data_IF_489960571634
#
_entry.id   IF_489960571634
#
_cell.length_a   1.000
_cell.length_b   1.000
_cell.length_c   1.000
_cell.angle_alpha   90.00
_cell.angle_beta   90.00
_cell.angle_gamma   90.00
#
_symmetry.space_group_name_H-M   'P 1'
#
loop_
_entity.id
_entity.type
_entity.pdbx_description
1 polymer ?
#
# COMPACT_ATOMS: atom_id res chain seq x y z
N UNK A 1 10.96 15.07 10.26
CA UNK A 1 9.55 14.45 10.14
C UNK A 1 10.21 13.43 9.20
N UNK A 2 9.44 12.02 9.24
CA UNK A 2 9.73 10.92 8.21
C UNK A 2 8.64 10.81 6.63
N UNK A 3 9.26 10.25 6.21
CA UNK A 3 8.49 10.77 4.45
C UNK A 3 8.70 10.25 3.58
N UNK A 4 7.82 9.58 2.24
CA UNK A 4 7.93 8.44 1.37
C UNK A 4 9.51 9.24 0.49
N UNK A 5 10.57 10.34 1.16
CA UNK A 5 11.53 10.99 0.32
C UNK A 5 12.80 10.23 0.88
N UNK A 6 12.50 10.41 2.12
CA UNK A 6 13.11 9.50 3.01
C UNK A 6 13.67 8.28 3.24
N UNK A 7 12.55 7.46 2.82
CA UNK A 7 11.86 5.81 2.70
C UNK A 7 12.62 5.40 1.38
N UNK A 8 12.74 6.58 0.39
CA UNK A 8 13.52 6.10 -0.69
C UNK A 8 14.77 6.33 -0.74
N UNK A 9 15.27 7.62 -0.52
CA UNK A 9 16.88 7.87 -0.22
C UNK A 9 17.14 6.60 1.13
N UNK A 10 16.62 5.96 1.59
CA UNK A 10 16.98 5.18 2.96
C UNK A 10 17.19 3.86 2.10
N UNK A 11 16.53 3.74 1.01
CA UNK A 11 16.49 2.27 -0.20
C UNK A 11 17.97 2.33 -0.72
N UNK A 12 17.63 3.39 -1.56
CA UNK A 12 18.88 4.07 -2.14
C UNK A 12 19.82 3.50 -2.03
N UNK A 13 20.22 4.36 -0.65
CA UNK A 13 21.44 4.67 0.00
C UNK A 13 22.47 2.87 0.09
N UNK A 14 21.24 1.80 0.97
CA UNK A 14 20.92 0.71 1.37
C UNK A 14 20.50 -0.17 0.85
N UNK A 15 20.42 -0.54 -0.06
CA UNK A 15 19.26 -1.70 -0.99
C UNK A 15 19.62 -2.96 -0.04
N UNK A 16 18.45 -3.91 0.26
CA UNK A 16 18.59 -5.32 0.86
C UNK A 16 18.12 -6.06 -0.24
N UNK A 17 18.62 -6.98 -0.54
CA UNK A 17 17.89 -7.93 -1.39
C UNK A 17 17.44 -8.99 -1.08
N UNK A 18 17.79 -9.77 0.06
CA UNK A 18 17.43 -10.70 0.91
C UNK A 18 16.90 -10.68 2.09
N UNK A 19 15.01 -9.86 1.97
CA UNK A 19 14.54 -9.71 2.93
C UNK A 19 14.42 -10.82 4.08
N UNK A 20 14.24 -12.00 3.28
CA UNK A 20 13.51 -13.57 4.22
C UNK A 20 14.90 -13.58 5.20
N UNK A 21 16.04 -13.28 5.07
CA UNK A 21 16.86 -13.97 6.14
C UNK A 21 17.21 -12.61 7.04
N UNK A 22 17.66 -11.54 6.35
CA UNK A 22 17.44 -10.25 7.55
C UNK A 22 16.46 -9.85 8.73
N UNK A 23 15.19 -10.64 8.56
CA UNK A 23 14.41 -10.26 8.95
C UNK A 23 14.06 -11.35 10.01
N UNK A 24 14.78 -12.84 9.59
CA UNK A 24 14.69 -13.95 10.74
C UNK A 24 14.71 -13.65 12.38
N UNK A 25 14.21 -13.36 12.95
CA UNK A 25 13.94 -13.93 14.41
C UNK A 25 13.48 -15.30 14.72
N UNK A 26 14.40 -16.14 15.79
CA UNK A 26 13.88 -17.95 15.58
C UNK A 26 12.23 -17.81 16.20
N UNK A 27 11.87 -16.69 16.64
CA UNK A 27 10.48 -17.00 17.28
C UNK A 27 9.03 -16.48 16.47
N UNK A 28 9.48 -15.88 14.75
CA UNK A 28 8.67 -14.83 14.08
C UNK A 28 8.95 -15.77 12.38
N UNK A 29 9.93 -17.15 11.87
CA UNK A 29 10.36 -17.46 11.22
C UNK A 29 9.26 -17.63 9.63
N UNK A 30 8.02 -17.46 9.83
CA UNK A 30 6.67 -18.25 9.15
C UNK A 30 6.32 -17.12 8.57
N UNK A 31 6.16 -15.88 8.83
CA UNK A 31 5.24 -15.05 8.13
C UNK A 31 6.24 -13.84 7.26
N UNK A 32 6.49 -14.21 5.71
CA UNK A 32 7.27 -13.40 4.91
C UNK A 32 6.41 -11.68 4.41
N UNK A 33 4.90 -11.61 4.89
CA UNK A 33 3.84 -10.64 4.94
C UNK A 33 4.76 -9.43 6.41
N UNK A 34 5.17 -10.11 7.37
CA UNK A 34 5.62 -9.38 8.43
C UNK A 34 6.98 -8.69 7.96
N UNK A 35 7.75 -9.97 7.59
CA UNK A 35 9.18 -9.65 7.27
C UNK A 35 8.90 -8.20 6.24
N UNK A 36 8.49 -8.16 5.62
CA UNK A 36 8.00 -7.25 3.90
C UNK A 36 8.00 -5.78 5.17
N UNK A 37 6.40 -5.94 5.91
CA UNK A 37 6.27 -4.50 6.67
C UNK A 37 7.63 -3.97 7.41
N UNK A 38 8.13 -4.80 8.63
CA UNK A 38 9.38 -4.40 8.74
C UNK A 38 10.48 -3.89 8.30
N UNK A 39 10.47 -4.42 6.94
CA UNK A 39 11.63 -3.71 5.81
C UNK A 39 11.09 -2.22 5.60
N UNK A 40 9.72 -1.82 5.27
CA UNK A 40 9.39 -0.57 4.79
C UNK A 40 8.98 0.31 5.87
N UNK A 41 8.86 -0.25 7.51
CA UNK A 41 8.92 0.69 8.36
C UNK A 41 10.26 1.07 8.49
N UNK A 42 11.24 0.17 8.25
CA UNK A 42 12.75 0.58 8.85
C UNK A 42 12.84 1.19 7.44
N UNK A 43 12.64 1.47 6.80
CA UNK A 43 12.99 2.63 5.41
C UNK A 43 12.64 3.56 5.76
N UNK A 44 11.28 3.68 6.35
CA UNK A 44 10.61 5.08 6.62
C UNK A 44 11.23 5.49 7.73
N UNK A 45 11.38 4.92 8.49
CA UNK A 45 12.45 5.64 10.05
C UNK A 45 14.28 5.05 9.97
N UNK A 46 14.81 4.87 9.05
CA UNK A 46 16.22 4.73 8.61
C UNK A 46 16.79 3.58 9.63
N UNK A 47 15.96 2.83 10.00
CA UNK A 47 16.75 1.73 11.19
C UNK A 47 16.60 0.40 10.28
N UNK A 48 16.83 -0.05 9.16
CA UNK A 48 17.11 -1.21 8.38
C UNK A 48 18.49 -1.89 9.27
N UNK A 49 19.87 -0.90 9.46
CA UNK A 49 20.74 -1.75 9.84
C UNK A 49 20.49 -1.67 11.52
N UNK A 50 19.79 -1.68 12.23
CA UNK A 50 19.31 -1.84 13.27
C UNK A 50 19.21 -3.10 13.96
N UNK A 51 19.76 -3.99 14.34
CA UNK A 51 19.20 -5.92 14.90
C UNK A 51 18.75 -5.41 16.09
N UNK A 52 18.66 -4.53 17.03
CA UNK A 52 17.97 -4.47 18.37
C UNK A 52 16.34 -4.31 17.92
N UNK A 53 15.61 -5.25 17.92
CA UNK A 53 14.08 -5.28 17.97
C UNK A 53 13.36 -3.93 18.90
N UNK A 54 13.77 -3.91 19.93
CA UNK A 54 12.89 -2.86 20.81
C UNK A 54 13.50 -1.47 20.81
N UNK A 55 15.07 -1.16 20.59
CA UNK A 55 15.46 -0.14 19.63
C UNK A 55 14.37 0.50 17.92
N UNK A 56 14.16 -0.70 17.08
CA UNK A 56 13.52 -0.33 16.40
C UNK A 56 11.96 0.09 17.06
N UNK A 57 11.58 -0.78 17.48
CA UNK A 57 10.15 -0.39 18.03
C UNK A 57 9.97 1.23 19.06
N UNK A 58 11.00 1.33 19.35
CA UNK A 58 11.14 2.60 19.73
C UNK A 58 11.14 3.82 19.50
N UNK A 59 11.44 3.61 18.11
CA UNK A 59 12.02 4.64 16.98
C UNK A 59 10.68 4.73 16.30
N UNK A 60 9.73 3.95 16.24
CA UNK A 60 8.25 3.42 15.32
C UNK A 60 7.48 4.33 15.91
N UNK A 61 7.58 3.96 17.30
CA UNK A 61 6.38 4.64 18.18
C UNK A 61 6.71 6.49 18.23
N UNK A 62 8.30 6.81 18.05
CA UNK A 62 7.77 8.34 17.61
C UNK A 62 7.14 8.81 16.11
N UNK A 63 7.54 7.76 15.44
CA UNK A 63 7.39 8.44 14.06
C UNK A 63 6.01 8.26 13.57
N UNK A 64 5.07 6.58 14.40
CA UNK A 64 4.09 6.13 13.73
C UNK A 64 2.89 6.78 14.84
N UNK A 65 1.85 6.87 14.16
CA UNK A 65 0.84 7.74 14.73
C UNK A 65 -0.14 6.04 15.59
N UNK A 66 -0.09 5.54 14.29
CA UNK A 66 -0.52 3.78 14.19
C UNK A 66 0.26 2.93 13.17
N UNK A 67 0.51 1.64 14.40
CA UNK A 67 1.45 0.61 13.77
C UNK A 67 0.71 -1.13 13.18
N UNK A 68 -0.64 -0.46 12.19
CA UNK A 68 -1.41 -1.46 11.73
C UNK A 68 -2.12 -3.07 12.52
N UNK A 69 -2.68 -3.83 12.03
CA UNK A 69 -3.66 -4.76 12.79
C UNK A 69 -3.29 -5.96 11.66
N UNK A 70 -3.95 -7.11 11.84
CA UNK A 70 -3.73 -8.27 10.65
C UNK A 70 -4.89 -8.09 9.69
N UNK A 71 -5.69 -7.54 10.07
CA UNK A 71 -7.10 -7.40 9.63
C UNK A 71 -7.85 -6.40 8.87
N UNK A 72 -7.35 -4.79 9.13
CA UNK A 72 -7.26 -3.88 8.91
C UNK A 72 -6.84 -2.95 8.09
N UNK A 73 -6.94 -2.10 7.28
CA UNK A 73 -5.67 -1.29 6.52
C UNK A 73 -5.63 -0.15 7.62
N UNK A 74 -4.80 0.88 7.72
CA UNK A 74 -3.59 0.76 7.07
C UNK A 74 -2.53 -0.05 7.77
N UNK A 75 -1.58 -1.01 7.43
CA UNK A 75 -0.07 -1.53 7.93
C UNK A 75 0.36 -0.79 8.99
N UNK A 76 0.50 1.16 8.28
CA UNK A 76 0.73 1.98 9.60
C UNK A 76 0.55 3.10 8.66
N UNK A 77 0.22 4.36 9.92
CA UNK A 77 0.36 5.68 9.60
C UNK A 77 1.49 5.96 10.17
N UNK A 78 1.84 7.34 9.14
CA UNK A 78 3.29 8.05 9.58
C UNK A 78 2.48 9.26 10.34
N UNK A 79 2.79 9.41 11.83
CA UNK A 79 2.50 10.50 12.50
C UNK A 79 1.95 12.13 11.90
N UNK A 80 1.05 12.63 11.83
CA UNK A 80 0.81 14.18 10.73
C UNK A 80 1.58 13.69 9.23
N UNK A 81 1.16 12.53 8.80
CA UNK A 81 1.71 12.05 7.44
C UNK A 81 1.09 10.91 6.94
N UNK A 82 1.88 10.48 6.13
CA UNK A 82 0.84 9.45 4.90
C UNK A 82 0.51 8.33 5.64
N UNK A 83 -0.32 7.76 4.91
CA UNK A 83 -0.49 5.70 5.02
C UNK A 83 -0.30 5.49 4.49
N UNK A 84 0.39 4.17 4.99
CA UNK A 84 0.91 3.13 4.04
C UNK A 84 0.16 1.47 3.79
N UNK A 85 0.44 0.80 2.84
CA UNK A 85 -0.29 -0.29 2.66
C UNK A 85 0.38 -1.26 2.02
N UNK A 86 0.90 -2.52 2.46
CA UNK A 86 1.86 -3.40 2.35
C UNK A 86 1.70 -4.30 1.43
N UNK A 87 2.34 -4.46 0.43
CA UNK A 87 1.19 -6.01 -0.71
C UNK A 87 2.60 -6.29 -1.20
N UNK A 88 2.33 -7.86 -1.19
CA UNK A 88 3.42 -8.66 -1.91
C UNK A 88 3.00 -9.31 -3.59
N UNK A 89 3.76 -9.39 -3.87
CA UNK A 89 3.48 -10.21 -5.08
C UNK A 89 4.19 -10.98 -5.61
N UNK A 90 4.13 -12.01 -6.08
CA UNK A 90 5.32 -13.18 -6.64
C UNK A 90 6.01 -12.84 -7.91
N UNK A 91 5.13 -12.13 -8.86
CA UNK A 91 5.79 -11.63 -9.94
C UNK A 91 5.29 -10.32 -10.46
N UNK A 92 6.23 -9.49 -11.55
CA UNK A 92 6.13 -8.26 -11.85
C UNK A 92 4.73 -7.85 -12.16
N UNK A 93 4.12 -8.77 -12.85
CA UNK A 93 3.05 -8.30 -13.43
C UNK A 93 1.28 -9.42 -12.74
N UNK A 94 1.61 -9.88 -11.92
CA UNK A 94 0.90 -10.04 -10.84
C UNK A 94 -0.68 -9.43 -10.62
N UNK A 95 -1.43 -9.65 -10.58
CA UNK A 95 -2.47 -8.81 -9.76
C UNK A 95 -2.34 -8.91 -8.29
N UNK A 96 -2.80 -7.69 -7.93
CA UNK A 96 -2.88 -7.80 -6.34
C UNK A 96 -3.84 -7.74 -5.57
N UNK A 97 -4.23 -8.80 -5.26
CA UNK A 97 -5.37 -9.29 -4.01
C UNK A 97 -5.66 -8.31 -3.15
N UNK A 98 -6.97 -7.76 -3.20
CA UNK A 98 -7.10 -6.54 -1.76
C UNK A 98 -8.35 -7.60 -1.07
N UNK A 99 -8.04 -7.87 -0.01
CA UNK A 99 -8.94 -8.44 0.43
C UNK A 99 -9.51 -8.00 1.26
N UNK A 100 -11.05 -7.78 1.26
CA UNK A 100 -11.94 -7.47 2.14
C UNK A 100 -12.33 -5.90 1.80
N UNK A 101 -11.31 -4.85 0.88
CA UNK A 101 -12.03 -3.64 0.31
C UNK A 101 -11.01 -3.01 -0.74
N UNK A 102 -11.83 -2.37 -1.27
CA UNK A 102 -11.61 -1.88 -2.54
C UNK A 102 -10.48 -1.01 -2.53
N UNK A 103 -10.06 -0.87 -4.06
CA UNK A 103 -8.67 0.00 -4.27
C UNK A 103 -9.02 1.54 -4.30
N UNK A 104 -7.90 2.04 -2.91
CA UNK A 104 -8.26 3.25 -2.72
C UNK A 104 -7.07 4.60 -2.75
N UNK A 105 -7.64 5.39 -3.45
CA UNK A 105 -7.00 6.51 -3.18
C UNK A 105 -6.42 7.23 -2.47
N UNK A 106 -7.43 7.18 -1.31
CA UNK A 106 -7.05 8.05 -0.40
C UNK A 106 -7.50 7.23 1.08
N UNK A 107 -6.71 6.97 2.22
CA UNK A 107 -7.31 6.80 3.31
C UNK A 107 -8.31 7.74 4.01
N UNK A 108 -9.59 6.96 4.35
CA UNK A 108 -10.46 8.07 5.20
C UNK A 108 -10.85 7.55 6.32
N UNK A 109 -11.14 8.60 7.43
CA UNK A 109 -11.66 8.53 9.10
C UNK A 109 -12.30 7.70 9.00
N UNK A 110 -13.53 8.31 7.88
CA UNK A 110 -14.84 7.42 8.04
C UNK A 110 -15.11 5.91 7.59
N UNK A 111 -13.99 5.49 7.17
CA UNK A 111 -14.30 4.52 6.47
C UNK A 111 -14.38 3.41 7.54
N UNK A 112 -15.48 2.49 7.58
CA UNK A 112 -15.93 1.15 8.13
C UNK A 112 -14.92 0.10 7.89
N UNK A 113 -14.00 -0.06 6.82
CA UNK A 113 -12.67 -1.16 6.93
C UNK A 113 -11.65 -1.09 7.95
N UNK A 114 -11.72 0.34 8.47
CA UNK A 114 -10.54 0.83 9.51
C UNK A 114 -10.79 0.81 10.87
N UNK A 115 -9.78 0.41 11.80
CA UNK A 115 -10.03 -0.04 13.38
C UNK A 115 -10.38 1.49 14.49
N UNK A 116 -11.07 1.42 15.45
CA UNK A 116 -11.11 2.70 16.04
C UNK A 116 -10.02 2.88 16.61
N UNK A 117 -8.97 2.58 16.75
CA UNK A 117 -7.69 3.02 17.16
C UNK A 117 -7.05 3.37 15.91
N UNK A 118 -6.75 2.89 14.70
CA UNK A 118 -6.70 3.67 13.41
C UNK A 118 -7.27 5.42 13.36
N UNK A 119 -8.72 5.36 13.66
CA UNK A 119 -9.20 6.35 13.12
C UNK A 119 -9.29 7.78 14.34
N UNK A 120 -8.94 7.04 15.81
CA UNK A 120 -8.05 7.86 16.72
C UNK A 120 -6.66 8.18 16.99
N UNK A 121 -6.13 7.67 16.22
CA UNK A 121 -4.85 7.74 16.71
C UNK A 121 -3.71 9.11 16.24
N UNK A 122 -5.03 10.09 15.67
CA UNK A 122 -4.57 11.28 15.62
C UNK A 122 -5.83 12.11 15.13
N UNK A 123 -5.98 13.62 14.83
CA UNK A 123 -7.02 13.98 14.48
C UNK A 123 -7.12 14.47 12.78
N UNK A 124 -7.57 13.52 12.23
CA UNK A 124 -7.65 13.85 10.76
C UNK A 124 -9.05 13.13 9.72
N UNK A 125 -9.14 13.57 8.55
CA UNK A 125 -10.26 13.09 8.31
C UNK A 125 -10.08 12.49 7.16
N UNK A 126 -9.26 12.56 6.14
CA UNK A 126 -8.50 11.93 5.25
C UNK A 126 -6.38 12.06 5.19
N UNK A 127 -6.31 10.86 4.52
CA UNK A 127 -4.55 10.77 4.43
C UNK A 127 -3.97 10.50 2.64
N UNK A 128 -3.01 10.91 2.58
CA UNK A 128 -2.66 10.04 1.49
C UNK A 128 -2.07 8.61 1.08
N UNK A 129 -2.18 7.82 0.58
CA UNK A 129 -2.14 6.37 1.36
C UNK A 129 -1.32 5.82 -0.02
N UNK A 130 0.65 5.62 0.45
CA UNK A 130 1.19 4.80 -0.27
C UNK A 130 1.04 3.63 -0.62
N UNK A 131 0.79 2.70 -1.42
CA UNK A 131 0.70 1.19 -1.66
C UNK A 131 2.13 0.65 -2.05
N UNK A 132 3.03 0.69 -0.61
CA UNK A 132 4.03 -0.28 -0.85
C UNK A 132 4.24 -1.70 -1.65
N UNK A 133 4.56 -2.19 -3.02
CA UNK A 133 3.99 -2.92 -3.53
C UNK A 133 6.27 -3.52 -3.60
N UNK A 134 5.86 -5.09 -3.20
CA UNK A 134 7.10 -5.58 -3.55
C UNK A 134 7.05 -7.09 -4.69
N UNK A 135 8.32 -7.23 -5.59
CA UNK A 135 8.01 -8.59 -6.44
C UNK A 135 9.35 -9.09 -5.75
N UNK A 136 8.66 -10.35 -4.92
CA UNK A 136 10.08 -10.91 -4.54
C UNK A 136 9.68 -12.58 -4.96
N UNK A 137 11.19 -12.70 -5.64
CA UNK A 137 11.47 -14.10 -6.12
C UNK A 137 12.53 -15.05 -5.35
N UNK A 138 12.11 -16.11 -4.84
CA UNK A 138 12.97 -16.62 -3.96
C UNK A 138 13.41 -16.13 -2.66
N UNK A 139 12.59 -15.48 -2.25
CA UNK A 139 12.94 -14.77 -1.19
C UNK A 139 13.65 -13.64 -1.23
N UNK A 140 13.97 -13.41 -2.73
CA UNK A 140 14.86 -12.22 -2.91
C UNK A 140 14.28 -11.04 -3.40
N UNK A 141 14.30 -9.67 -3.28
CA UNK A 141 13.47 -8.70 -3.81
C UNK A 141 14.27 -8.39 -5.06
N UNK A 142 12.80 -8.38 -6.12
CA UNK A 142 13.61 -7.98 -7.67
C UNK A 142 12.60 -6.30 -8.10
N UNK A 143 11.88 -6.31 -7.04
CA UNK A 143 11.23 -4.75 -7.58
C UNK A 143 10.67 -4.10 -6.08
N UNK A 144 10.64 -2.83 -6.01
CA UNK A 144 9.90 -2.26 -5.19
C UNK A 144 9.09 -0.84 -5.73
N UNK A 145 8.09 -0.94 -5.67
CA UNK A 145 7.04 0.28 -6.09
C UNK A 145 6.60 1.10 -4.43
N UNK A 146 6.66 2.27 -4.48
CA UNK A 146 5.97 3.01 -3.48
C UNK A 146 4.67 3.98 -4.75
N UNK A 147 3.73 3.51 -4.64
CA UNK A 147 2.89 4.49 -5.79
C UNK A 147 1.61 5.38 -4.93
N UNK A 148 1.21 6.22 -4.94
CA UNK A 148 0.17 6.84 -4.24
C UNK A 148 -1.24 6.54 -5.12
N UNK A 149 -1.48 6.54 -4.22
CA UNK A 149 -3.55 5.89 -4.38
C UNK A 149 -3.94 6.90 -5.53
N UNK A 150 -3.57 7.68 -5.44
CA UNK A 150 -4.22 9.12 -6.23
C UNK A 150 -3.74 9.13 -7.82
N UNK A 151 -2.41 7.93 -7.88
CA UNK A 151 -1.74 7.75 -9.35
C UNK A 151 -2.42 6.81 -9.59
N UNK A 152 -2.81 5.37 -8.91
CA UNK A 152 -3.45 4.16 -9.21
C UNK A 152 -5.00 3.80 -8.68
N UNK A 153 -5.85 4.45 -8.14
CA UNK A 153 -7.13 3.56 -7.52
C UNK A 153 -7.83 5.10 -8.02
N UNK A 154 -8.66 4.74 -8.44
CA UNK A 154 -9.98 5.56 -8.89
C UNK A 154 -10.50 6.28 -7.07
N UNK A 155 -11.41 7.73 -7.22
CA UNK A 155 -12.02 7.99 -6.18
C UNK A 155 -13.17 7.06 -5.89
N UNK A 156 -13.25 6.96 -4.21
CA UNK A 156 -14.07 5.89 -3.52
C UNK A 156 -15.58 5.43 -4.34
N UNK A 157 -16.16 6.41 -4.92
CA UNK A 157 -16.93 6.69 -5.37
C UNK A 157 -17.71 5.42 -6.42
N UNK A 158 -16.35 5.49 -7.52
CA UNK A 158 -15.91 4.02 -8.37
C UNK A 158 -16.71 2.74 -8.08
N UNK A 159 -15.99 2.47 -6.65
CA UNK A 159 -16.61 1.22 -6.25
C UNK A 159 -17.41 1.25 -5.09
N UNK A 160 -17.36 2.25 -4.65
CA UNK A 160 -19.10 2.34 -3.93
C UNK A 160 -20.23 2.20 -4.08
N UNK A 161 -20.09 2.76 -5.45
CA UNK A 161 -21.44 2.52 -6.52
C UNK A 161 -21.44 0.43 -6.66
N UNK A 162 -20.19 0.37 -7.30
CA UNK A 162 -21.13 -1.15 -7.43
C UNK A 162 -21.16 -2.32 -6.62
N UNK A 163 -20.78 -1.66 -5.03
CA UNK A 163 -21.12 -2.20 -3.52
C UNK A 163 -22.52 -2.26 -3.20
N UNK A 164 -23.01 -1.37 -3.47
CA UNK A 164 -24.71 -0.67 -3.83
C UNK A 164 -25.48 -1.25 -4.94
N UNK A 165 -25.04 -1.43 -5.94
CA UNK A 165 -25.90 -2.24 -6.73
C UNK A 165 -26.14 -3.86 -6.40
N UNK A 166 -24.74 -4.27 -6.33
CA UNK A 166 -24.98 -5.69 -5.97
C UNK A 166 -25.60 -5.83 -4.12
N UNK A 167 -25.53 -4.69 -3.38
CA UNK A 167 -26.24 -5.31 -1.90
C UNK A 167 -27.53 -4.97 -1.87
N UNK A 168 -27.79 -3.63 -3.03
CA UNK A 168 -29.76 -3.79 -3.81
C UNK A 168 -29.91 -4.87 -4.36
N UNK A 169 -29.52 -5.28 -5.31
CA UNK A 169 -29.97 -6.57 -6.18
C UNK A 169 -30.11 -7.88 -5.04
N UNK A 170 -29.37 -8.03 -4.24
CA UNK A 170 -29.16 -9.30 -3.16
C UNK A 170 -30.31 -8.64 -2.07
N UNK A 171 -30.43 -7.88 -1.97
CA UNK A 171 -31.73 -7.59 -1.28
C UNK A 171 -33.21 -7.92 -1.65
N UNK A 172 -33.44 -7.71 -3.08
CA UNK A 172 -34.69 -7.66 -3.59
C UNK A 172 -35.16 -9.24 -3.73
N UNK A 173 -34.16 -10.41 -3.64
CA UNK A 173 -34.17 -11.63 -3.42
C UNK A 173 -35.42 -11.88 -2.20
N UNK A 174 -37.03 -12.38 -2.82
CA UNK A 174 -37.84 -13.05 -2.05
C UNK A 174 -37.78 -14.25 -1.13
N UNK A 175 -37.99 -14.79 0.19
CA UNK A 175 -37.72 -16.14 0.44
C UNK A 175 -36.35 -16.38 1.17
N UNK A 176 -34.99 -14.94 0.97
CA UNK A 176 -33.82 -15.23 1.74
C UNK A 176 -33.89 -14.39 2.41
N UNK A 177 -33.35 -14.99 3.86
CA UNK A 177 -33.03 -14.38 4.98
C UNK A 177 -31.34 -13.48 4.82
N UNK A 178 -31.65 -12.68 3.81
CA UNK A 178 -30.59 -11.45 3.90
C UNK A 178 -30.42 -10.84 4.91
N UNK A 179 -29.02 -10.62 5.33
CA UNK A 179 -28.34 -9.24 6.30
C UNK A 179 -27.13 -8.44 5.68
N UNK A 180 -27.30 -7.33 5.71
CA UNK A 180 -25.90 -6.05 5.20
C UNK A 180 -24.98 -6.37 6.12
N UNK A 181 -24.11 -6.38 5.48
CA UNK A 181 -22.85 -6.47 6.00
C UNK A 181 -21.39 -5.14 6.24
N UNK A 182 -20.53 -4.96 6.82
CA UNK A 182 -19.73 -4.28 6.38
C UNK A 182 -19.38 -4.07 4.93
N UNK A 183 -19.10 -5.39 4.26
CA UNK A 183 -18.75 -5.89 2.69
C UNK A 183 -19.99 -5.85 2.11
N UNK A 184 -20.51 -7.08 1.45
CA UNK A 184 -21.67 -7.06 0.85
C UNK A 184 -22.85 -7.40 1.58
N UNK A 185 -23.08 -8.90 1.96
CA UNK A 185 -23.85 -9.56 3.03
C UNK A 185 -24.26 -10.50 3.25
N UNK A 186 -24.75 -10.99 3.82
CA UNK A 186 -24.67 -12.79 4.26
C UNK A 186 -26.28 -13.11 3.99
N UNK A 187 -26.45 -14.59 3.86
CA UNK A 187 -27.58 -14.79 4.02
C UNK A 187 -27.94 -15.93 4.89
N UNK A 188 -28.69 -16.24 5.84
CA UNK A 188 -28.71 -16.87 6.97
C UNK A 188 -29.63 -18.08 6.57
N UNK A 189 -30.01 -19.28 7.34
CA UNK A 189 -30.84 -20.00 7.31
C UNK A 189 -31.28 -20.81 5.61
N UNK A 190 -29.39 -21.06 5.68
CA UNK A 190 -29.65 -21.56 3.94
C UNK A 190 -29.86 -23.27 4.51
N UNK A 191 -30.14 -23.81 5.24
CA UNK A 191 -30.19 -25.59 5.72
C UNK A 191 -31.40 -25.27 6.07
N UNK A 192 -31.96 -26.42 5.86
CA UNK A 192 -33.29 -26.65 6.54
C UNK A 192 -33.77 -26.44 8.08
N UNK A 193 -32.68 -26.95 8.75
CA UNK A 193 -32.26 -26.90 10.75
C UNK A 193 -32.11 -25.19 10.59
N UNK A 194 -31.91 -24.21 9.48
CA UNK A 194 -31.86 -22.63 10.10
C UNK A 194 -30.43 -22.57 10.75
N UNK A 195 -29.37 -23.40 10.52
CA UNK A 195 -28.17 -23.30 11.61
C UNK A 195 -27.16 -22.78 10.78
N UNK A 196 -27.02 -22.34 9.15
CA UNK A 196 -25.80 -22.27 8.40
C UNK A 196 -26.59 -20.63 8.13
N UNK A 197 -24.74 -19.82 7.37
CA UNK A 197 -25.50 -18.81 6.93
C UNK A 197 -24.19 -18.96 5.59
N UNK A 198 -24.57 -18.46 4.56
CA UNK A 198 -23.72 -18.07 3.41
C UNK A 198 -23.03 -16.34 3.37
N UNK A 199 -22.42 -16.26 3.64
CA UNK A 199 -20.76 -14.98 3.44
C UNK A 199 -20.99 -14.05 2.34
N UNK A 200 -21.26 -13.32 1.92
CA UNK A 200 -20.61 -12.69 0.25
C UNK A 200 -20.19 -11.66 1.16
N UNK A 201 -18.92 -11.68 0.56
CA UNK A 201 -17.60 -10.88 0.46
C UNK A 201 -17.41 -9.99 -1.29
N UNK A 202 -16.63 -8.91 -1.22
CA UNK A 202 -16.36 -8.94 -2.74
C UNK A 202 -14.56 -9.24 -2.40
N UNK A 203 -14.04 -9.64 -3.82
CA UNK A 203 -12.67 -9.84 -3.43
C UNK A 203 -11.78 -9.07 -4.44
N UNK A 204 -11.62 -7.84 -4.48
CA UNK A 204 -10.38 -7.13 -5.55
C UNK A 204 -9.65 -7.25 -6.08
N UNK A 205 -8.66 -7.44 -6.97
CA UNK A 205 -7.65 -7.11 -7.45
C UNK A 205 -7.50 -5.88 -8.59
N UNK A 206 -6.15 -5.68 -8.29
CA UNK A 206 -6.16 -4.50 -8.83
C UNK A 206 -4.46 -4.96 -9.61
N UNK A 207 -4.18 -4.49 -10.96
CA UNK A 207 -2.89 -4.69 -11.58
C UNK A 207 -1.87 -4.21 -10.38
N UNK A 208 -0.66 -4.65 -10.88
CA UNK A 208 0.55 -4.35 -10.53
C UNK A 208 0.79 -3.04 -10.64
N UNK A 209 1.86 -2.24 -10.24
CA UNK A 209 2.23 -1.16 -10.62
C UNK A 209 2.85 -1.17 -11.84
N UNK A 210 3.84 -2.52 -11.70
CA UNK A 210 4.90 -2.66 -13.01
C UNK A 210 3.69 -2.78 -14.07
N UNK A 211 2.76 -3.43 -14.59
CA UNK A 211 1.57 -3.30 -15.59
C UNK A 211 0.95 -2.23 -15.65
N UNK A 212 0.41 -1.56 -14.67
CA UNK A 212 -0.38 -0.13 -15.00
C UNK A 212 0.66 1.20 -15.64
N UNK A 213 1.60 1.00 -15.34
CA UNK A 213 2.69 1.94 -15.79
C UNK A 213 4.12 1.57 -16.77
N UNK A 214 3.46 0.01 -17.64
CA UNK A 214 4.27 -0.03 -18.17
C UNK A 214 4.67 0.62 -19.68
N UNK A 215 3.92 2.27 -19.87
CA UNK A 215 4.33 2.99 -20.65
C UNK A 215 5.38 4.01 -20.45
N UNK A 216 5.91 3.46 -18.87
CA UNK A 216 6.64 4.75 -18.50
C UNK A 216 8.08 4.35 -17.61
N UNK A 217 7.99 2.85 -17.39
CA UNK A 217 8.73 2.16 -16.94
C UNK A 217 8.56 0.61 -17.14
N UNK A 218 9.89 0.44 -17.04
CA UNK A 218 9.72 -1.54 -18.40
C UNK A 218 10.62 -2.38 -17.11
N UNK A 219 10.13 -3.23 -17.18
CA UNK A 219 10.65 -4.04 -15.85
C UNK A 219 12.13 -4.88 -16.05
N UNK A 220 12.40 -4.66 -15.14
CA UNK A 220 14.14 -5.38 -15.15
C UNK A 220 13.99 -6.28 -14.56
N UNK A 221 14.45 -7.71 -15.20
CA UNK A 221 14.14 -8.73 -14.02
C UNK A 221 15.67 -9.57 -13.59
N UNK A 222 16.82 -8.57 -14.37
CA UNK A 222 18.01 -9.04 -13.44
C UNK A 222 18.34 -8.29 -12.35
N UNK A 223 18.34 -7.34 -12.24
CA UNK A 223 18.60 -6.27 -11.35
C UNK A 223 17.47 -6.02 -10.12
N UNK A 224 18.05 -5.52 -9.47
CA UNK A 224 17.19 -5.17 -8.01
C UNK A 224 16.49 -3.52 -8.51
N UNK A 225 15.30 -3.31 -8.36
CA UNK A 225 14.78 -1.81 -8.78
C UNK A 225 13.97 -1.42 -7.53
N UNK A 226 13.29 -0.15 -7.40
CA UNK A 226 12.72 0.99 -6.84
C UNK A 226 12.24 1.75 -7.39
N UNK A 227 11.07 1.88 -7.24
CA UNK A 227 9.71 2.73 -8.01
C UNK A 227 9.09 4.19 -6.68
N UNK A 228 9.44 5.22 -7.36
CA UNK A 228 7.96 6.03 -6.76
C UNK A 228 7.17 6.96 -7.94
N UNK A 229 5.99 6.64 -7.21
CA UNK A 229 5.28 7.55 -8.32
C UNK A 229 4.69 8.42 -7.68
N UNK A 230 4.50 9.72 -8.07
CA UNK A 230 3.73 10.46 -7.05
C UNK A 230 3.86 12.19 -7.87
N UNK A 231 2.45 12.29 -7.22
CA UNK A 231 1.69 13.59 -8.38
C UNK A 231 2.59 14.84 -8.19
N UNK A 232 3.38 15.82 -8.96
CA UNK A 232 4.03 16.77 -8.73
C UNK A 232 3.07 17.46 -8.00
N UNK A 233 2.30 18.09 -7.53
CA UNK A 233 1.93 18.62 -6.29
C UNK A 233 2.09 18.29 -5.14
N UNK A 234 1.71 17.11 -4.53
CA UNK A 234 1.96 15.80 -3.57
C UNK A 234 4.07 15.84 -3.64
N UNK A 235 4.47 15.92 -4.49
CA UNK A 235 6.10 15.91 -4.79
C UNK A 235 6.20 17.44 -4.33
N UNK A 236 5.71 18.50 -4.46
CA UNK A 236 6.33 19.63 -4.28
C UNK A 236 6.29 20.36 -2.64
N UNK A 237 5.29 19.38 -2.28
CA UNK A 237 4.59 20.03 -0.56
C UNK A 237 5.53 19.16 0.20
N UNK A 238 6.46 18.21 -0.55
CA UNK A 238 7.42 17.40 0.59
C UNK A 238 8.69 19.02 1.38
N UNK A 239 8.93 18.96 2.31
CA UNK A 239 9.84 19.76 3.26
C UNK A 239 10.95 19.44 1.66
N UNK A 240 11.52 21.29 1.75
CA UNK A 240 12.51 21.48 0.99
C UNK A 240 14.05 20.50 1.04
N UNK A 241 13.80 20.38 2.25
CA UNK A 241 15.72 19.95 3.08
C UNK A 241 15.21 18.46 2.21
N UNK A 242 14.41 17.32 2.41
CA UNK A 242 14.46 15.97 1.49
C UNK A 242 14.50 16.39 0.33
N UNK A 243 13.74 17.27 -0.58
CA UNK A 243 13.31 16.56 -1.70
C UNK A 243 15.27 17.40 -2.41
N UNK A 244 16.42 18.14 -1.76
CA UNK A 244 17.22 18.46 -2.08
C UNK A 244 18.14 17.22 -1.74
N UNK A 245 17.63 16.56 -0.54
CA UNK A 245 18.77 15.25 -0.33
C UNK A 245 18.90 14.41 -1.66
N UNK A 246 17.50 14.37 -2.22
CA UNK A 246 17.16 13.19 -3.40
C UNK A 246 17.86 13.78 -4.61
N UNK A 247 17.30 15.35 -4.62
CA UNK A 247 17.59 16.29 -6.35
C UNK A 247 19.07 16.21 -6.15
N UNK A 248 19.85 15.95 -5.23
CA UNK A 248 21.46 16.15 -5.43
C UNK A 248 21.69 14.93 -5.26
N UNK A 249 21.27 13.31 -5.02
CA UNK A 249 22.21 12.50 -4.96
C UNK A 249 22.72 12.22 -6.90
N UNK A 250 23.94 12.35 -6.50
CA UNK A 250 24.56 11.71 -7.64
C UNK A 250 24.58 10.33 -7.75
N UNK A 251 23.86 9.88 -7.83
CA UNK A 251 24.57 7.95 -8.25
C UNK A 251 24.12 8.04 -9.51
N UNK A 252 24.58 7.05 -10.32
CA UNK A 252 24.46 6.73 -11.57
C UNK A 252 23.65 5.67 -11.21
N UNK A 253 22.92 4.79 -10.67
CA UNK A 253 21.42 4.21 -10.78
C UNK A 253 20.08 4.65 -10.17
N UNK A 254 20.76 5.92 -9.73
CA UNK A 254 19.04 6.80 -9.69
C UNK A 254 18.80 7.91 -10.14
N UNK A 255 17.35 8.07 -10.81
CA UNK A 255 16.85 9.07 -11.15
C UNK A 255 15.66 9.86 -10.91
N UNK A 256 15.33 11.16 -11.04
CA UNK A 256 13.76 11.63 -11.07
C UNK A 256 13.59 12.22 -12.45
N UNK A 257 12.89 12.00 -12.68
CA UNK A 257 11.66 12.08 -13.97
C UNK A 257 10.68 12.80 -13.74
N UNK A 258 10.05 13.94 -14.54
CA UNK A 258 9.21 14.28 -15.07
C UNK A 258 7.98 13.31 -15.57
N UNK A 259 7.21 13.10 -15.07
CA UNK A 259 6.33 11.79 -15.96
C UNK A 259 4.61 12.39 -16.30
N UNK A 260 3.87 11.67 -17.28
CA UNK A 260 2.76 12.08 -17.46
C UNK A 260 1.60 10.71 -17.58
N UNK A 261 1.11 10.48 -16.54
CA UNK A 261 0.32 9.15 -16.19
C UNK A 261 -1.18 9.47 -16.25
N UNK A 262 -1.65 8.04 -16.93
CA UNK A 262 -3.20 8.16 -17.12
C UNK A 262 -3.93 8.49 -15.44
N UNK A 263 -5.11 9.31 -15.50
CA UNK A 263 -6.11 10.05 -14.98
C UNK A 263 -6.59 8.03 -14.50
N UNK A 264 -6.40 7.98 -12.91
CA UNK A 264 -7.38 6.52 -12.68
C UNK A 264 -8.76 6.65 -12.73
N UNK A 265 -9.33 8.27 -12.98
CA UNK A 265 -10.83 8.54 -12.46
C UNK A 265 -11.12 8.97 -14.00
N UNK A 266 -10.52 9.41 -15.03
CA UNK A 266 -10.53 9.34 -16.06
C UNK A 266 -9.38 9.37 -17.03
N UNK A 267 -9.19 8.68 -17.91
CA UNK A 267 -7.98 8.03 -18.76
C UNK A 267 -7.80 8.64 -19.89
N UNK A 268 -8.37 9.29 -20.08
CA UNK A 268 -8.00 10.91 -21.02
C UNK A 268 -7.67 11.78 -20.65
N UNK A 269 -7.54 11.94 -19.42
CA UNK A 269 -6.73 13.10 -18.75
C UNK A 269 -5.05 12.75 -18.35
N UNK A 270 -4.13 13.50 -19.10
CA UNK A 270 -2.73 13.12 -18.29
C UNK A 270 -2.96 13.62 -16.95
N UNK A 271 -2.19 12.89 -15.95
CA UNK A 271 -1.41 14.09 -14.60
C UNK A 271 0.04 14.21 -14.37
N UNK A 272 0.21 15.35 -14.19
CA UNK A 272 1.75 15.72 -14.01
C UNK A 272 2.16 14.46 -12.35
N UNK A 273 3.49 14.05 -12.86
CA UNK A 273 3.86 13.24 -11.79
C UNK A 273 5.38 13.17 -11.87
N UNK A 274 5.84 12.85 -10.83
CA UNK A 274 7.54 12.52 -10.72
C UNK A 274 7.92 11.16 -10.33
N UNK A 275 8.36 10.29 -11.21
CA UNK A 275 8.88 9.06 -11.20
C UNK A 275 10.40 9.17 -10.34
N UNK A 276 10.56 8.98 -9.57
CA UNK A 276 11.94 8.24 -8.62
C UNK A 276 12.00 7.35 -9.34
N UNK A 277 13.41 6.92 -9.49
CA UNK A 277 13.60 5.23 -10.25
C UNK A 277 15.25 4.81 -9.25
N UNK A 278 15.39 3.57 -9.06
CA UNK A 278 16.70 3.06 -8.91
C UNK A 278 16.72 1.76 -9.08
N UNK A 279 17.97 1.25 -9.99
CA UNK A 279 18.32 -0.30 -10.40
C UNK A 279 20.02 -0.58 -10.05
N UNK A 280 20.32 -1.47 -9.49
CA UNK A 280 20.97 -2.06 -8.69
C UNK A 280 21.22 -3.72 -9.39
#
# INVERSE_FOLDING_TARGET
MVNLLTAFSNFAKNPIAEIGDYYRSPNRANNMGEALEFYIKDLFCGTVGTKDINKKHAVYSKYFSYAGNQNNPPDFMIRGGDAVEVKKVESFTAGIALNSSYPKDRLYAASPMITKDCRNCEKWKEKDLIYAVDVLKKKKLKALWFVYGDCYAAGKDTYERIKKSISAGLAGFEGVGFSKTKELGRVNKVDPLGITYLRIRGMWHIASPMKVFNYIVKPNNEKVSAYALILKAKYNSFPVQDRKVLEKMQQKNFSISDVKIKSPNNPAKLLEAKLLSFTK
#
